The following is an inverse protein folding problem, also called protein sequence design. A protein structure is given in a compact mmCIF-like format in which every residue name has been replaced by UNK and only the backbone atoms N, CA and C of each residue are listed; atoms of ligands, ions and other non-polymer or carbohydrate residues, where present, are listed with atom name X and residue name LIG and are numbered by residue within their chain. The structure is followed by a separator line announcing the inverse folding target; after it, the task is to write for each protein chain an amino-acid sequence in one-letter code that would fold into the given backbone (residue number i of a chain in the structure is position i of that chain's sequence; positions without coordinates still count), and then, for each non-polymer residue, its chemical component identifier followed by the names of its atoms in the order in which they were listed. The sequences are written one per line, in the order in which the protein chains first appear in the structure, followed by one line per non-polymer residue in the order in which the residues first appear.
data_IF_844761016380
#
_entry.id   IF_844761016380
#
_cell.length_a   1.000
_cell.length_b   1.000
_cell.length_c   1.000
_cell.angle_alpha   90.00
_cell.angle_beta   90.00
_cell.angle_gamma   90.00
#
_symmetry.space_group_name_H-M   'P 1'
#
loop_
_entity.id
_entity.type
_entity.pdbx_description
1 polymer ?
#
# COMPACT_ATOMS: atom_id res chain seq x y z
N UNK A 1 48.16 -15.14 33.27
CA UNK A 1 47.39 -15.14 33.41
C UNK A 1 45.96 -14.15 31.76
N UNK A 2 46.01 -15.35 31.01
CA UNK A 2 45.96 -14.09 29.65
C UNK A 2 44.68 -14.75 29.43
N UNK A 3 43.10 -13.46 30.32
CA UNK A 3 41.44 -13.87 29.66
C UNK A 3 41.57 -13.35 28.62
N UNK A 4 40.81 -14.48 27.97
CA UNK A 4 40.11 -14.33 26.73
C UNK A 4 39.09 -13.31 26.83
N UNK A 5 39.04 -12.16 26.10
CA UNK A 5 38.30 -11.30 25.45
C UNK A 5 37.46 -12.13 24.11
N UNK A 6 36.08 -13.10 24.65
CA UNK A 6 34.92 -13.58 23.89
C UNK A 6 34.06 -13.01 22.79
N UNK A 7 34.27 -12.14 22.20
CA UNK A 7 32.92 -11.22 21.88
C UNK A 7 32.10 -12.11 20.91
N UNK A 8 30.46 -12.26 20.95
CA UNK A 8 30.12 -12.96 19.89
C UNK A 8 28.40 -11.91 19.91
N UNK A 9 29.14 -10.48 19.81
CA UNK A 9 28.15 -9.69 19.69
C UNK A 9 27.28 -9.55 18.22
N UNK A 10 28.36 -10.26 17.44
CA UNK A 10 27.98 -9.63 16.30
C UNK A 10 26.80 -10.47 14.95
N UNK A 11 26.10 -11.57 15.87
CA UNK A 11 25.25 -12.30 15.22
C UNK A 11 23.84 -11.64 15.49
N UNK A 12 23.60 -11.82 16.81
CA UNK A 12 22.31 -10.74 17.01
C UNK A 12 21.40 -9.60 16.41
N UNK A 13 22.30 -8.33 16.46
CA UNK A 13 22.12 -7.37 15.29
C UNK A 13 21.62 -7.60 14.10
N UNK A 14 22.32 -8.38 13.29
CA UNK A 14 21.82 -9.11 12.09
C UNK A 14 20.52 -9.37 12.11
N UNK A 15 20.21 -10.22 12.63
CA UNK A 15 18.98 -11.03 12.95
C UNK A 15 17.66 -10.24 13.28
N UNK A 16 18.17 -8.78 13.73
CA UNK A 16 17.40 -8.24 14.49
C UNK A 16 16.88 -7.41 13.16
N UNK A 17 17.86 -7.05 12.51
CA UNK A 17 17.14 -5.87 11.24
C UNK A 17 16.96 -6.69 10.22
N UNK A 18 17.21 -8.02 10.01
CA UNK A 18 16.22 -8.16 9.25
C UNK A 18 14.86 -8.48 9.11
N UNK A 19 14.24 -9.44 10.26
CA UNK A 19 13.24 -8.94 10.72
C UNK A 19 12.43 -7.82 10.39
N UNK A 20 13.15 -6.78 10.80
CA UNK A 20 12.23 -5.33 11.02
C UNK A 20 12.37 -4.96 9.70
N UNK A 21 13.31 -4.99 8.90
CA UNK A 21 13.09 -4.90 7.45
C UNK A 21 11.71 -5.84 6.56
N UNK A 22 11.47 -7.43 7.11
CA UNK A 22 10.66 -7.86 6.67
C UNK A 22 9.69 -7.09 7.10
N UNK A 23 9.36 -6.52 8.08
CA UNK A 23 8.06 -6.35 9.34
C UNK A 23 7.89 -4.76 8.57
N UNK A 24 8.29 -4.43 7.97
CA UNK A 24 8.42 -3.06 7.59
C UNK A 24 7.68 -3.22 5.72
N UNK A 25 8.68 -4.38 4.93
CA UNK A 25 7.73 -5.01 3.86
C UNK A 25 6.25 -5.52 4.01
N UNK A 26 6.12 -6.44 5.17
CA UNK A 26 4.71 -6.66 5.24
C UNK A 26 3.72 -5.54 5.14
N UNK A 27 4.22 -4.69 6.22
CA UNK A 27 3.36 -3.00 6.09
C UNK A 27 2.84 -2.64 5.13
N UNK A 28 3.90 -2.60 4.33
CA UNK A 28 3.62 -2.28 2.86
C UNK A 28 2.92 -2.55 2.14
N UNK A 29 3.30 -3.85 1.67
CA UNK A 29 2.40 -4.74 1.40
C UNK A 29 0.83 -4.31 1.29
N UNK A 30 1.10 -4.73 2.77
CA UNK A 30 -0.48 -4.58 3.61
C UNK A 30 -1.14 -3.22 3.06
N UNK A 31 -0.52 -2.18 3.28
CA UNK A 31 -1.43 -0.76 3.29
C UNK A 31 -1.54 -0.57 1.70
N UNK A 32 -0.22 -0.89 0.69
CA UNK A 32 -0.91 -1.33 -0.46
C UNK A 32 -2.39 -1.72 -1.23
N UNK A 33 -2.33 -3.04 -0.70
CA UNK A 33 -3.75 -3.75 -0.99
C UNK A 33 -5.10 -3.50 -0.66
N UNK A 34 -4.66 -2.47 0.78
CA UNK A 34 -6.45 -1.88 1.21
C UNK A 34 -6.34 -0.57 0.16
N UNK A 35 -5.66 0.34 0.35
CA UNK A 35 -5.39 1.57 -0.74
C UNK A 35 -6.33 1.03 -2.06
N UNK A 36 -6.09 -0.05 -3.04
CA UNK A 36 -6.14 -1.01 -3.62
C UNK A 36 -7.74 -1.01 -4.08
N UNK A 37 -7.74 -2.19 -2.53
CA UNK A 37 -9.41 -2.26 -2.85
C UNK A 37 -10.24 -1.23 -2.10
N UNK A 38 -9.99 -0.30 -1.64
CA UNK A 38 -10.27 1.06 -1.61
C UNK A 38 -10.96 1.39 -3.05
N UNK A 39 -9.65 2.16 -3.48
CA UNK A 39 -10.21 2.25 -4.60
C UNK A 39 -10.98 1.88 -5.87
N UNK A 40 -10.56 0.07 -5.91
CA UNK A 40 -11.79 -0.63 -6.70
C UNK A 40 -13.18 -0.04 -6.19
N UNK A 41 -13.62 -0.53 -5.17
CA UNK A 41 -14.86 -0.33 -4.57
C UNK A 41 -15.30 1.08 -4.51
N UNK A 42 -14.85 1.95 -4.31
CA UNK A 42 -15.27 3.23 -5.00
C UNK A 42 -15.43 3.56 -5.95
N UNK A 43 -14.10 3.30 -7.04
CA UNK A 43 -14.50 3.34 -8.80
C UNK A 43 -15.84 2.18 -8.95
N UNK A 44 -16.04 1.19 -8.41
CA UNK A 44 -17.29 0.02 -9.17
C UNK A 44 -18.41 0.74 -8.48
N UNK A 45 -18.45 1.43 -7.34
CA UNK A 45 -19.77 2.05 -7.15
C UNK A 45 -20.50 3.56 -7.92
N UNK A 46 -18.84 3.68 -8.59
CA UNK A 46 -19.73 5.37 -9.48
C UNK A 46 -19.10 4.88 -10.51
N UNK A 47 -18.75 4.17 -11.44
CA UNK A 47 -19.15 3.22 -12.67
C UNK A 47 -20.67 2.62 -12.83
N UNK A 48 -20.97 2.00 -11.47
CA UNK A 48 -22.82 1.39 -11.82
C UNK A 48 -23.22 2.37 -11.62
N UNK A 49 -23.13 3.48 -10.49
CA UNK A 49 -24.14 5.02 -10.69
C UNK A 49 -23.89 5.56 -12.21
N UNK A 50 -23.30 5.35 -13.17
CA UNK A 50 -22.96 6.25 -14.12
C UNK A 50 -23.78 5.03 -14.80
N UNK A 51 -23.79 4.17 -15.30
CA UNK A 51 -24.22 3.18 -15.82
C UNK A 51 -26.16 3.07 -15.55
N UNK A 52 -26.31 3.00 -14.13
CA UNK A 52 -27.60 3.74 -14.24
C UNK A 52 -28.17 4.89 -14.66
N UNK A 53 -27.92 6.26 -14.26
CA UNK A 53 -28.08 7.74 -14.43
C UNK A 53 -28.32 7.94 -15.86
N UNK A 54 -27.06 7.50 -16.64
CA UNK A 54 -26.72 7.91 -18.29
C UNK A 54 -27.36 6.36 -19.26
N UNK A 55 -28.09 7.47 -20.05
CA UNK A 55 -28.30 6.83 -21.01
C UNK A 55 -27.37 6.79 -22.18
N UNK A 56 -26.77 5.61 -22.17
CA UNK A 56 -25.53 5.51 -22.90
C UNK A 56 -25.34 4.25 -24.15
N UNK A 57 -24.64 4.16 -24.93
CA UNK A 57 -24.36 3.39 -25.97
C UNK A 57 -23.67 2.18 -25.52
N UNK A 58 -23.52 0.58 -25.84
CA UNK A 58 -22.36 -0.07 -25.46
C UNK A 58 -21.13 0.71 -25.26
N UNK A 59 -20.28 1.13 -26.62
CA UNK A 59 -19.52 2.06 -26.69
C UNK A 59 -18.75 2.42 -25.41
N UNK A 60 -19.94 3.55 -25.06
CA UNK A 60 -19.76 4.47 -24.02
C UNK A 60 -19.74 3.81 -22.31
N UNK A 61 -20.07 2.74 -22.71
CA UNK A 61 -20.44 2.29 -20.93
C UNK A 61 -18.75 1.91 -20.67
N UNK A 62 -18.27 0.95 -22.15
CA UNK A 62 -16.69 0.94 -21.93
C UNK A 62 -16.03 1.85 -21.90
N UNK A 63 -16.29 3.15 -22.71
CA UNK A 63 -15.04 3.88 -22.01
C UNK A 63 -15.55 4.59 -20.95
N UNK A 64 -16.66 4.66 -20.38
CA UNK A 64 -16.65 4.91 -18.83
C UNK A 64 -16.27 3.79 -17.96
N UNK A 65 -15.96 2.60 -17.97
CA UNK A 65 -15.81 1.44 -17.10
C UNK A 65 -14.11 1.91 -17.27
N UNK A 66 -12.98 2.02 -18.40
CA UNK A 66 -11.76 2.54 -18.93
C UNK A 66 -11.64 3.14 -18.25
N UNK A 67 -12.22 4.59 -17.75
CA UNK A 67 -12.41 6.12 -17.58
C UNK A 67 -11.70 5.57 -15.54
N UNK A 68 -13.01 5.05 -15.47
CA UNK A 68 -13.07 4.27 -13.69
C UNK A 68 -11.40 3.76 -13.92
N UNK A 69 -11.20 2.72 -13.83
CA UNK A 69 -9.74 2.25 -14.45
C UNK A 69 -8.66 3.22 -14.19
N UNK A 70 -8.60 3.96 -15.46
CA UNK A 70 -7.76 4.48 -15.22
C UNK A 70 -7.58 6.28 -14.25
N UNK A 71 -8.43 6.38 -14.17
CA UNK A 71 -8.64 7.13 -12.13
C UNK A 71 -8.13 6.62 -11.61
N UNK A 72 -8.26 5.28 -11.18
CA UNK A 72 -7.96 4.76 -9.62
C UNK A 72 -6.79 4.58 -10.22
N UNK A 73 -5.81 3.96 -11.19
CA UNK A 73 -4.52 3.64 -11.54
C UNK A 73 -4.08 5.24 -11.42
N UNK A 74 -4.16 6.20 -12.03
CA UNK A 74 -3.79 7.85 -11.56
C UNK A 74 -3.53 8.12 -9.90
N UNK A 75 -4.56 8.10 -9.12
CA UNK A 75 -4.88 8.92 -8.17
C UNK A 75 -4.10 7.76 -7.33
N UNK A 76 -4.01 6.76 -7.53
CA UNK A 76 -3.26 5.55 -6.51
C UNK A 76 -1.40 5.37 -6.07
N UNK A 77 -1.36 6.09 -7.66
CA UNK A 77 0.22 6.13 -7.89
C UNK A 77 1.08 6.73 -6.80
N UNK A 78 0.39 7.46 -6.95
CA UNK A 78 1.40 8.94 -6.03
C UNK A 78 1.40 7.94 -4.22
N UNK A 79 0.24 7.68 -3.58
CA UNK A 79 0.25 7.06 -2.17
C UNK A 79 1.06 5.81 -2.28
N UNK A 80 0.93 4.92 -3.31
CA UNK A 80 1.39 3.79 -3.39
C UNK A 80 3.40 3.99 -3.66
N UNK A 81 3.78 4.81 -4.34
CA UNK A 81 4.99 5.17 -4.76
C UNK A 81 5.89 5.50 -3.32
N UNK A 82 4.56 6.77 -2.25
CA UNK A 82 5.52 6.81 -1.46
C UNK A 82 5.45 5.78 0.00
N UNK A 83 4.97 4.48 -0.35
CA UNK A 83 4.65 3.84 0.83
C UNK A 83 5.95 3.26 0.56
N UNK A 84 6.09 2.73 -0.64
CA UNK A 84 7.30 1.77 -0.95
C UNK A 84 8.54 2.68 -0.73
N UNK A 85 8.88 3.94 -0.94
CA UNK A 85 9.58 4.92 -0.33
C UNK A 85 9.98 4.90 1.31
N UNK A 86 8.68 4.90 2.17
CA UNK A 86 8.83 4.75 3.52
C UNK A 86 8.72 3.72 3.66
N UNK A 87 8.97 1.75 2.99
CA UNK A 87 9.19 1.03 3.42
C UNK A 87 10.75 1.08 3.21
N UNK A 88 11.44 1.53 2.04
CA UNK A 88 12.65 1.28 1.84
C UNK A 88 13.60 2.82 2.84
N UNK A 89 13.04 3.82 3.15
CA UNK A 89 13.64 4.44 4.33
C UNK A 89 13.55 3.95 5.61
N UNK A 90 13.18 2.81 5.75
CA UNK A 90 12.45 2.49 7.46
C UNK A 90 11.57 3.09 8.37
N UNK A 91 10.81 3.70 7.27
CA UNK A 91 10.13 4.69 8.28
C UNK A 91 8.69 4.12 8.43
N UNK A 92 8.41 3.47 9.68
CA UNK A 92 7.61 2.38 10.20
C UNK A 92 6.60 3.76 10.95
N UNK A 93 6.78 4.76 10.98
CA UNK A 93 5.68 5.81 11.32
C UNK A 93 5.02 6.03 10.16
N UNK A 94 5.33 6.41 9.40
CA UNK A 94 4.53 6.72 8.33
C UNK A 94 3.36 5.25 7.41
N UNK A 95 4.15 3.92 7.59
CA UNK A 95 3.40 3.21 7.25
C UNK A 95 2.23 2.80 8.18
N UNK A 96 2.53 2.95 9.79
CA UNK A 96 1.81 2.88 10.94
C UNK A 96 0.29 3.98 10.23
N UNK A 97 0.91 5.14 9.91
CA UNK A 97 -0.30 5.77 9.67
C UNK A 97 -0.88 5.79 8.38
N UNK A 98 -0.45 5.50 7.57
CA UNK A 98 -0.88 4.90 6.34
C UNK A 98 -2.09 3.59 6.83
N UNK A 99 -1.51 3.01 7.02
CA UNK A 99 -2.63 1.41 7.96
C UNK A 99 -3.46 1.97 8.45
N UNK A 100 -3.52 3.39 9.80
CA UNK A 100 -4.13 3.87 10.55
C UNK A 100 -5.39 4.30 9.23
N UNK A 101 -4.92 5.13 8.77
CA UNK A 101 -5.75 5.96 7.81
C UNK A 101 -6.74 4.79 6.44
N UNK A 102 -5.96 3.71 5.90
CA UNK A 102 -6.59 3.09 4.65
C UNK A 102 -7.22 2.29 5.51
N UNK A 103 -7.15 1.17 7.30
CA UNK A 103 -8.02 0.69 7.39
C UNK A 103 -9.31 1.39 8.26
N UNK A 104 -9.39 2.85 8.60
CA UNK A 104 -10.28 3.24 9.01
C UNK A 104 -11.74 3.24 7.92
N UNK A 105 -12.10 2.16 8.26
CA UNK A 105 -13.92 2.39 7.86
C UNK A 105 -14.55 3.71 8.00
N UNK A 106 -14.50 4.00 7.16
CA UNK A 106 -16.30 5.69 6.63
C UNK A 106 -16.28 5.21 5.65
#
# INVERSE_FOLDING_TARGET
MTDCVTEPESGTRKAEGERASDATRSAENVAIERIRERGESVRDRQVERALSELELSEHERDAVERLGDRLVERLLAVPEAQLERAASDGDDETLAAALELFSGSR
#
